data_IF_724597028560
#
_entry.id   IF_724597028560
#
_cell.length_a   1.000
_cell.length_b   1.000
_cell.length_c   1.000
_cell.angle_alpha   90.00
_cell.angle_beta   90.00
_cell.angle_gamma   90.00
#
_symmetry.space_group_name_H-M   'P 1'
#
loop_
_entity.id
_entity.type
_entity.pdbx_description
1 polymer ?
#
# COMPACT_ATOMS: atom_id res chain seq x y z
N UNK A 1 52.79 21.94 -48.74
CA UNK A 1 52.33 20.92 -49.12
C UNK A 1 51.87 20.05 -48.97
N UNK A 2 50.51 19.74 -49.63
CA UNK A 2 49.71 18.64 -49.33
C UNK A 2 49.50 17.66 -49.88
N UNK A 3 48.96 16.90 -49.21
CA UNK A 3 48.53 15.32 -50.15
C UNK A 3 46.89 15.30 -49.52
N UNK A 4 46.54 14.98 -50.56
CA UNK A 4 44.87 14.32 -51.04
C UNK A 4 44.47 13.43 -50.25
N UNK A 5 43.28 13.13 -50.36
CA UNK A 5 42.31 12.41 -49.81
C UNK A 5 42.33 11.03 -50.80
N UNK A 6 42.10 10.31 -50.13
CA UNK A 6 41.14 8.76 -51.16
C UNK A 6 39.77 8.53 -50.25
N UNK A 7 38.97 8.68 -50.81
CA UNK A 7 37.67 7.89 -49.95
C UNK A 7 37.68 6.62 -50.81
N UNK A 8 36.96 5.50 -50.18
CA UNK A 8 36.82 4.24 -50.56
C UNK A 8 35.62 4.47 -51.38
N UNK A 9 35.09 3.19 -52.47
CA UNK A 9 34.14 3.52 -53.04
C UNK A 9 32.82 2.44 -52.39
N UNK A 10 31.81 3.23 -52.73
CA UNK A 10 30.30 2.35 -52.30
C UNK A 10 29.90 1.41 -53.30
N UNK A 11 30.28 0.02 -52.81
CA UNK A 11 29.97 -1.51 -53.83
C UNK A 11 28.10 -1.58 -53.62
N UNK A 12 27.75 -1.60 -54.74
CA UNK A 12 26.71 -2.01 -55.17
C UNK A 12 26.06 -3.30 -54.51
N UNK A 13 25.65 -3.32 -53.60
CA UNK A 13 24.58 -4.87 -53.24
C UNK A 13 23.18 -4.50 -53.64
N UNK A 14 22.79 -4.50 -55.14
CA UNK A 14 21.31 -5.00 -55.36
C UNK A 14 20.96 -5.65 -56.42
N UNK A 15 21.08 -6.77 -56.43
CA UNK A 15 21.13 -7.69 -57.43
C UNK A 15 21.41 -9.51 -56.94
N UNK A 16 20.64 -9.51 -56.08
CA UNK A 16 20.76 -10.73 -55.73
C UNK A 16 19.33 -11.07 -54.82
N UNK A 17 17.96 -10.74 -55.39
CA UNK A 17 16.85 -10.45 -54.14
C UNK A 17 15.48 -10.88 -54.84
N UNK A 18 16.20 -11.40 -56.30
CA UNK A 18 14.79 -11.35 -57.34
C UNK A 18 14.77 -12.85 -58.40
N UNK A 19 15.47 -14.12 -57.41
CA UNK A 19 15.55 -15.30 -57.94
C UNK A 19 15.14 -16.04 -56.54
N UNK A 20 14.29 -16.12 -56.23
CA UNK A 20 13.73 -17.40 -54.92
C UNK A 20 12.16 -16.97 -54.89
N UNK A 21 11.69 -16.59 -55.87
CA UNK A 21 9.96 -16.42 -55.33
C UNK A 21 9.10 -17.04 -56.56
N UNK A 22 9.87 -18.45 -57.16
CA UNK A 22 8.28 -18.99 -58.30
C UNK A 22 8.83 -20.64 -57.60
N UNK A 23 8.17 -21.11 -56.82
CA UNK A 23 7.60 -22.72 -56.96
C UNK A 23 7.34 -22.81 -55.17
N UNK A 24 5.97 -22.05 -54.71
CA UNK A 24 5.45 -22.63 -53.35
C UNK A 24 3.78 -22.45 -53.48
N UNK A 25 3.64 -23.42 -55.05
CA UNK A 25 1.91 -23.49 -54.81
C UNK A 25 1.86 -24.55 -53.91
N UNK A 26 1.55 -24.20 -53.06
CA UNK A 26 1.37 -25.52 -52.05
C UNK A 26 -0.09 -24.99 -51.39
N UNK A 27 -0.74 -26.31 -52.16
CA UNK A 27 -2.41 -26.55 -51.50
C UNK A 27 -2.85 -25.60 -50.81
N UNK A 28 -3.37 -24.80 -50.77
CA UNK A 28 -4.83 -24.55 -49.71
C UNK A 28 -5.77 -25.23 -49.80
N UNK A 29 -5.63 -26.40 -49.17
CA UNK A 29 -6.83 -27.36 -48.63
C UNK A 29 -7.97 -26.12 -48.19
N UNK A 30 -9.21 -25.78 -49.13
CA UNK A 30 -10.21 -25.16 -48.51
C UNK A 30 -11.06 -26.25 -47.63
N UNK A 31 -10.76 -25.52 -46.32
CA UNK A 31 -11.71 -26.27 -45.28
C UNK A 31 -13.16 -25.89 -45.63
N UNK A 32 -13.84 -27.05 -46.05
CA UNK A 32 -15.32 -26.38 -45.78
C UNK A 32 -15.52 -26.05 -44.62
N UNK A 33 -16.69 -24.94 -45.09
CA UNK A 33 -17.36 -24.67 -43.25
C UNK A 33 -17.97 -25.92 -42.97
N UNK A 34 -17.87 -26.41 -41.83
CA UNK A 34 -18.59 -27.31 -41.10
C UNK A 34 -19.58 -26.73 -40.97
N UNK A 35 -20.90 -27.12 -41.67
CA UNK A 35 -22.27 -26.84 -41.37
C UNK A 35 -22.52 -27.03 -39.91
N UNK A 36 -23.13 -26.60 -39.17
CA UNK A 36 -23.81 -27.07 -37.95
C UNK A 36 -24.50 -28.44 -38.23
N UNK A 37 -23.72 -29.37 -37.39
CA UNK A 37 -25.31 -30.32 -37.21
C UNK A 37 -26.49 -29.84 -36.64
N UNK A 38 -27.21 -29.30 -37.16
CA UNK A 38 -28.69 -29.58 -36.50
C UNK A 38 -28.53 -30.89 -35.71
N UNK A 39 -29.03 -30.60 -34.39
CA UNK A 39 -29.37 -31.35 -33.35
C UNK A 39 -30.29 -32.61 -34.04
N UNK A 40 -29.95 -33.86 -34.44
CA UNK A 40 -31.22 -34.78 -34.49
C UNK A 40 -32.41 -34.47 -33.08
N UNK A 41 -33.54 -33.93 -33.38
CA UNK A 41 -34.33 -33.91 -32.05
C UNK A 41 -34.69 -35.22 -31.12
N UNK A 42 -33.42 -35.28 -30.37
CA UNK A 42 -33.52 -36.45 -29.49
C UNK A 42 -34.83 -36.32 -28.57
N UNK A 43 -35.92 -37.49 -28.61
CA UNK A 43 -36.85 -37.16 -27.80
C UNK A 43 -37.51 -36.23 -26.03
N UNK A 44 -37.83 -35.65 -26.39
CA UNK A 44 -37.09 -34.64 -25.09
C UNK A 44 -37.94 -35.83 -23.85
N UNK A 45 -37.49 -35.94 -22.84
CA UNK A 45 -37.28 -36.39 -21.63
C UNK A 45 -38.13 -35.82 -21.02
N UNK A 46 -39.48 -36.66 -20.58
CA UNK A 46 -40.40 -35.48 -19.74
C UNK A 46 -40.22 -35.21 -18.44
N UNK A 47 -40.37 -33.85 -18.80
CA UNK A 47 -39.63 -32.36 -17.72
C UNK A 47 -39.33 -33.71 -15.98
N UNK A 48 -38.87 -33.65 -15.71
CA UNK A 48 -39.06 -34.15 -14.24
C UNK A 48 -40.19 -33.42 -13.20
N UNK A 49 -41.21 -33.78 -12.84
CA UNK A 49 -42.23 -32.83 -11.97
C UNK A 49 -41.23 -32.63 -11.01
N UNK A 50 -41.45 -31.11 -10.76
CA UNK A 50 -40.87 -30.74 -9.81
C UNK A 50 -42.07 -31.10 -8.79
N UNK A 51 -41.44 -32.02 -7.66
CA UNK A 51 -42.20 -31.82 -6.60
C UNK A 51 -42.78 -30.32 -5.97
N UNK A 52 -44.32 -30.72 -5.85
CA UNK A 52 -44.64 -29.38 -5.64
C UNK A 52 -44.03 -28.50 -4.61
N UNK A 53 -44.00 -27.42 -5.01
CA UNK A 53 -42.92 -26.29 -3.78
C UNK A 53 -43.69 -26.63 -2.95
N UNK A 54 -43.69 -27.27 -1.58
CA UNK A 54 -44.03 -27.07 -0.55
C UNK A 54 -43.22 -26.08 -0.21
N UNK A 55 -43.77 -24.44 0.08
CA UNK A 55 -43.49 -23.25 0.55
C UNK A 55 -42.59 -23.27 1.73
N UNK A 56 -41.87 -23.95 1.53
CA UNK A 56 -40.44 -23.79 2.82
C UNK A 56 -41.12 -22.33 3.05
N UNK A 57 -41.72 -21.49 4.19
CA UNK A 57 -41.38 -20.60 5.08
C UNK A 57 -39.81 -20.72 5.20
N UNK A 58 -39.47 -19.72 4.98
CA UNK A 58 -37.90 -18.75 5.30
C UNK A 58 -38.16 -17.99 6.65
N UNK A 59 -38.10 -19.08 8.09
CA UNK A 59 -38.17 -17.95 8.98
C UNK A 59 -37.16 -16.99 9.26
N UNK A 60 -36.76 -15.35 9.19
CA UNK A 60 -35.81 -15.01 9.98
C UNK A 60 -35.63 -14.52 11.34
N UNK A 61 -35.04 -15.54 11.90
CA UNK A 61 -34.98 -15.09 13.48
C UNK A 61 -33.87 -13.71 13.49
N UNK A 62 -33.82 -12.96 13.96
CA UNK A 62 -33.10 -11.95 14.51
C UNK A 62 -32.20 -12.64 15.91
N UNK A 63 -31.12 -12.53 15.77
CA UNK A 63 -30.18 -12.91 16.68
C UNK A 63 -29.79 -11.35 17.68
N UNK A 64 -30.85 -11.66 18.29
CA UNK A 64 -29.92 -10.11 19.66
C UNK A 64 -29.75 -10.91 20.96
N UNK A 65 -29.93 -10.11 21.45
CA UNK A 65 -29.27 -10.41 23.19
C UNK A 65 -30.27 -11.17 23.95
N UNK A 66 -31.46 -11.20 23.79
CA UNK A 66 -32.53 -12.62 24.05
C UNK A 66 -32.22 -14.19 23.58
N UNK A 67 -31.41 -14.15 22.48
CA UNK A 67 -31.13 -15.58 22.48
C UNK A 67 -29.91 -15.87 23.58
N UNK A 68 -30.61 -17.01 24.30
CA UNK A 68 -29.39 -17.60 25.23
C UNK A 68 -28.18 -17.80 24.16
N UNK A 69 -27.18 -17.78 25.28
CA UNK A 69 -25.73 -17.81 24.33
C UNK A 69 -25.43 -19.83 24.80
N UNK A 70 -25.23 -20.33 23.77
CA UNK A 70 -24.82 -21.76 23.88
C UNK A 70 -23.96 -22.49 24.98
N UNK A 71 -23.91 -22.97 25.57
CA UNK A 71 -22.96 -23.26 26.93
C UNK A 71 -22.04 -23.90 26.24
N UNK A 72 -21.92 -25.15 25.10
CA UNK A 72 -20.50 -25.55 24.59
C UNK A 72 -19.58 -24.22 23.75
N UNK A 73 -20.57 -23.74 23.01
CA UNK A 73 -19.76 -22.30 22.09
C UNK A 73 -18.83 -21.26 23.50
N UNK A 74 -20.02 -21.14 24.61
CA UNK A 74 -19.44 -20.60 25.60
C UNK A 74 -18.05 -20.74 26.48
N UNK A 75 -18.04 -22.55 26.35
CA UNK A 75 -16.96 -23.35 27.20
C UNK A 75 -16.11 -23.14 26.46
N UNK A 76 -15.92 -23.18 24.90
CA UNK A 76 -15.01 -23.09 24.06
C UNK A 76 -14.41 -21.79 24.00
N UNK A 77 -15.13 -20.64 24.57
CA UNK A 77 -14.61 -19.00 24.02
C UNK A 77 -13.84 -18.65 25.29
N UNK A 78 -14.33 -18.99 26.66
CA UNK A 78 -14.31 -18.39 27.95
C UNK A 78 -12.48 -18.80 28.26
N UNK A 79 -11.68 -19.49 27.53
CA UNK A 79 -9.75 -19.89 27.41
C UNK A 79 -9.58 -17.75 26.70
N UNK A 80 -10.37 -17.66 25.80
CA UNK A 80 -9.98 -16.16 25.41
C UNK A 80 -10.77 -14.84 25.42
N UNK A 81 -11.75 -14.77 26.31
CA UNK A 81 -12.75 -14.13 26.55
C UNK A 81 -12.05 -12.54 27.85
N UNK A 82 -11.13 -13.16 28.55
CA UNK A 82 -10.34 -11.67 28.51
C UNK A 82 -9.19 -11.06 27.51
N UNK A 83 -9.00 -11.80 26.63
CA UNK A 83 -7.85 -11.23 25.59
C UNK A 83 -8.84 -10.20 24.62
N UNK A 84 -10.17 -10.96 24.63
CA UNK A 84 -11.20 -10.48 23.44
C UNK A 84 -11.30 -9.17 24.30
N UNK A 85 -11.61 -8.90 25.97
CA UNK A 85 -11.97 -8.18 26.49
C UNK A 85 -10.98 -6.84 26.94
N UNK A 86 -9.36 -7.03 26.32
CA UNK A 86 -8.35 -6.41 26.47
C UNK A 86 -8.50 -5.60 24.86
N UNK A 87 -9.23 -6.15 24.16
CA UNK A 87 -9.33 -5.42 22.42
C UNK A 87 -10.55 -4.81 22.92
N UNK A 88 -11.44 -4.72 23.78
CA UNK A 88 -12.69 -3.84 23.50
C UNK A 88 -12.38 -2.72 24.52
N UNK A 89 -10.68 -2.66 25.01
CA UNK A 89 -10.29 -0.63 25.74
C UNK A 89 -10.66 -0.12 24.87
N UNK A 90 -11.47 1.28 25.45
CA UNK A 90 -11.29 2.52 24.68
C UNK A 90 -9.94 3.01 25.36
N UNK A 91 -8.89 3.21 23.88
CA UNK A 91 -8.04 3.92 24.53
C UNK A 91 -7.95 5.02 23.97
N UNK A 92 -8.41 6.17 23.16
CA UNK A 92 -8.92 7.24 23.06
C UNK A 92 -9.94 7.75 22.44
N UNK A 93 -10.24 9.00 22.13
CA UNK A 93 -10.99 9.78 21.06
C UNK A 93 -10.58 10.06 19.98
N UNK A 94 -11.43 9.66 18.42
CA UNK A 94 -11.05 10.12 17.15
C UNK A 94 -12.09 11.53 17.17
N UNK A 95 -11.71 12.42 16.16
CA UNK A 95 -12.21 13.94 16.24
C UNK A 95 -11.85 13.61 14.92
N UNK A 96 -12.77 13.53 13.93
CA UNK A 96 -12.72 12.72 12.48
C UNK A 96 -12.60 11.69 11.92
N UNK A 97 -12.44 11.78 10.53
CA UNK A 97 -13.04 9.96 9.85
C UNK A 97 -11.22 10.09 9.72
N UNK A 98 -10.66 8.83 10.17
CA UNK A 98 -9.80 8.63 9.48
C UNK A 98 -9.47 8.11 8.37
N UNK A 99 -9.19 8.32 7.72
CA UNK A 99 -9.15 7.53 5.99
C UNK A 99 -8.24 7.64 4.63
N UNK A 100 -7.96 6.35 4.33
CA UNK A 100 -7.30 5.84 3.06
C UNK A 100 -7.21 6.76 2.23
N UNK A 101 -6.30 7.51 1.26
CA UNK A 101 -6.22 7.72 0.01
C UNK A 101 -4.86 7.62 -0.60
N UNK A 102 -5.06 8.11 -1.63
CA UNK A 102 -3.48 7.92 -2.83
C UNK A 102 -2.69 7.75 -1.72
N UNK A 103 -1.72 9.11 -2.47
CA UNK A 103 -0.28 9.61 -2.09
C UNK A 103 -0.21 9.72 -0.32
N UNK A 104 0.50 9.37 -0.02
CA UNK A 104 1.09 9.23 1.15
C UNK A 104 0.08 8.55 2.29
N UNK A 105 -0.98 7.95 1.56
CA UNK A 105 -2.50 7.19 2.50
C UNK A 105 -2.81 8.09 3.12
N UNK A 106 -3.34 9.31 2.80
CA UNK A 106 -4.45 10.09 3.58
C UNK A 106 -4.10 10.43 4.98
N UNK A 107 -5.58 10.63 5.84
CA UNK A 107 -5.56 11.02 6.90
C UNK A 107 -4.60 9.80 7.69
N UNK A 108 -5.03 8.20 7.66
CA UNK A 108 -4.83 7.48 7.99
C UNK A 108 -3.42 7.34 7.95
N UNK A 109 -3.10 7.28 7.27
CA UNK A 109 -1.46 7.51 6.85
C UNK A 109 -0.40 7.90 7.76
N UNK A 110 -0.94 9.43 7.68
CA UNK A 110 -0.40 10.52 8.53
C UNK A 110 -0.62 10.15 9.53
N UNK A 111 -1.65 9.90 10.15
CA UNK A 111 -1.73 9.25 11.64
C UNK A 111 -1.12 8.12 12.26
N UNK A 112 -0.98 7.04 11.52
CA UNK A 112 0.11 6.16 11.56
C UNK A 112 1.70 6.30 11.41
N UNK A 113 1.95 7.09 10.86
CA UNK A 113 3.55 7.80 10.46
C UNK A 113 3.56 8.71 11.80
N UNK A 114 2.52 9.76 12.26
CA UNK A 114 3.21 10.59 13.02
C UNK A 114 3.10 9.54 14.50
N UNK A 115 2.24 8.73 14.78
CA UNK A 115 2.53 7.88 15.79
C UNK A 115 4.09 7.22 16.08
N UNK A 116 4.54 6.55 14.95
CA UNK A 116 5.41 6.03 14.88
C UNK A 116 6.49 6.70 14.73
N UNK A 117 7.00 7.95 14.64
CA UNK A 117 7.91 8.97 14.52
C UNK A 117 7.86 9.34 16.09
N UNK A 118 6.72 9.91 16.60
CA UNK A 118 6.66 10.15 17.95
C UNK A 118 7.11 9.00 18.91
N UNK A 119 6.40 7.61 18.79
CA UNK A 119 6.94 7.03 19.99
C UNK A 119 8.89 6.81 19.57
N UNK A 120 9.06 6.51 18.46
CA UNK A 120 10.35 6.11 17.88
C UNK A 120 11.29 7.35 18.43
N UNK A 121 11.43 8.15 18.10
CA UNK A 121 12.17 9.64 18.82
C UNK A 121 12.09 9.74 20.28
N UNK A 122 10.81 9.05 21.35
CA UNK A 122 11.91 8.72 21.90
C UNK A 122 13.22 7.66 22.80
N UNK A 123 12.58 6.80 21.68
CA UNK A 123 13.67 6.31 21.50
C UNK A 123 14.88 6.40 21.43
N UNK A 124 15.03 6.98 20.08
CA UNK A 124 16.48 7.61 19.20
C UNK A 124 16.01 8.95 19.12
N UNK A 125 16.18 9.95 19.24
CA UNK A 125 16.15 11.73 18.87
C UNK A 125 16.93 12.09 17.41
N UNK A 126 17.98 10.87 16.97
CA UNK A 126 18.46 11.38 15.84
C UNK A 126 17.12 11.54 14.47
N UNK A 127 16.05 10.52 15.03
CA UNK A 127 15.11 10.01 13.88
C UNK A 127 14.68 11.61 13.24
N UNK A 128 15.08 11.18 11.54
CA UNK A 128 14.62 12.82 11.35
C UNK A 128 13.02 11.92 10.36
N UNK A 129 12.91 11.07 9.66
CA UNK A 129 12.16 10.29 8.82
C UNK A 129 11.74 9.27 9.77
N UNK A 130 10.39 8.98 9.57
CA UNK A 130 9.53 7.68 9.93
C UNK A 130 8.89 7.07 8.49
N UNK A 131 8.99 6.23 7.90
CA UNK A 131 8.18 5.00 7.12
C UNK A 131 7.57 4.56 7.02
N UNK A 132 6.33 3.89 7.04
CA UNK A 132 5.48 2.86 6.28
C UNK A 132 4.98 2.42 5.50
N UNK A 133 4.62 1.40 4.79
CA UNK A 133 4.13 1.02 3.64
C UNK A 133 2.27 0.95 3.95
N UNK A 134 2.10 1.60 3.27
CA UNK A 134 0.10 1.72 3.21
C UNK A 134 -0.42 0.87 3.31
N UNK A 135 -0.30 -0.47 2.19
CA UNK A 135 0.03 -1.84 2.29
C UNK A 135 -0.57 -2.70 3.73
N UNK A 136 0.39 -2.08 4.73
CA UNK A 136 0.09 -2.59 5.68
C UNK A 136 -0.77 -1.83 6.85
N UNK A 137 -1.66 -0.82 6.10
CA UNK A 137 -2.81 -1.13 6.64
C UNK A 137 -4.12 -1.16 6.13
N UNK A 138 -5.01 -2.35 6.66
CA UNK A 138 -6.10 -3.25 6.54
C UNK A 138 -7.57 -2.62 6.78
N UNK A 139 -7.77 -1.40 6.70
CA UNK A 139 -8.91 -0.45 7.42
C UNK A 139 -8.65 0.31 6.15
N UNK A 140 -9.89 0.67 5.54
CA UNK A 140 -10.36 2.18 4.59
C UNK A 140 -10.67 2.98 5.09
N UNK A 141 -11.31 3.14 6.56
CA UNK A 141 -11.42 4.08 7.48
C UNK A 141 -11.26 3.58 8.57
N UNK A 142 -11.47 4.69 9.86
CA UNK A 142 -12.15 4.40 10.84
C UNK A 142 -13.20 6.00 11.35
N UNK A 143 -14.11 5.58 11.80
CA UNK A 143 -15.10 6.61 12.31
C UNK A 143 -14.45 7.91 13.17
N UNK A 144 -15.35 8.78 12.95
CA UNK A 144 -15.03 9.60 14.20
C UNK A 144 -15.92 8.87 15.72
N UNK A 145 -14.79 9.06 17.16
CA UNK A 145 -15.91 8.45 18.27
C UNK A 145 -14.57 7.62 19.28
N UNK A 146 -14.99 6.69 19.75
CA UNK A 146 -14.31 6.18 20.62
C UNK A 146 -13.40 5.17 19.82
N UNK A 147 -11.93 5.13 20.54
CA UNK A 147 -11.06 4.43 19.55
C UNK A 147 -10.80 3.17 20.45
N UNK A 148 -11.12 2.08 19.65
CA UNK A 148 -10.86 0.80 20.79
C UNK A 148 -9.31 0.34 20.42
N UNK A 149 -8.50 -0.42 21.57
CA UNK A 149 -7.41 -1.33 20.97
C UNK A 149 -7.93 -2.19 19.53
N UNK A 150 -8.85 -2.63 19.50
CA UNK A 150 -9.30 -3.52 18.79
C UNK A 150 -9.12 -2.90 17.25
N UNK A 151 -9.48 -1.88 17.26
CA UNK A 151 -9.47 -0.62 15.72
C UNK A 151 -8.24 -0.74 15.16
N UNK A 152 -6.98 -0.26 16.25
CA UNK A 152 -6.03 -1.02 16.01
C UNK A 152 -5.10 -1.83 15.68
N UNK A 153 -5.63 -3.08 16.31
CA UNK A 153 -5.41 -4.31 15.65
C UNK A 153 -5.61 -4.68 14.34
N UNK A 154 -6.96 -4.24 13.88
CA UNK A 154 -7.69 -4.34 12.50
C UNK A 154 -6.80 -3.54 11.31
N UNK A 155 -6.52 -2.16 11.62
CA UNK A 155 -5.38 -1.48 11.30
C UNK A 155 -4.19 -2.20 10.78
N UNK A 156 -4.02 -2.57 11.53
CA UNK A 156 -2.09 -3.21 11.80
C UNK A 156 -2.19 -4.71 12.65
N UNK A 157 -2.48 -5.10 11.36
CA UNK A 157 -2.83 -6.89 11.98
C UNK A 157 -1.13 -7.85 11.99
N UNK A 158 -0.25 -7.02 11.74
CA UNK A 158 1.12 -7.56 11.51
C UNK A 158 1.80 -7.15 12.02
N UNK A 159 2.52 -7.90 13.01
CA UNK A 159 3.77 -7.84 14.25
C UNK A 159 5.02 -7.12 13.19
N UNK A 160 4.71 -6.00 12.58
CA UNK A 160 6.00 -5.79 12.48
C UNK A 160 6.82 -4.83 12.58
N UNK A 161 7.89 -5.04 13.61
CA UNK A 161 9.17 -4.53 14.44
C UNK A 161 9.70 -3.33 13.66
N UNK A 162 10.01 -2.24 14.95
CA UNK A 162 10.51 -1.00 14.04
C UNK A 162 11.77 -0.93 14.34
N UNK A 163 12.23 -0.60 13.42
CA UNK A 163 14.30 -0.38 12.92
C UNK A 163 14.09 0.83 12.80
N UNK A 164 15.91 1.80 13.11
CA UNK A 164 16.35 2.54 12.40
C UNK A 164 17.62 2.22 11.83
N UNK A 165 17.67 2.85 10.68
CA UNK A 165 18.76 3.20 9.62
C UNK A 165 19.27 4.26 9.40
N UNK A 166 20.04 4.02 9.20
CA UNK A 166 21.14 5.05 8.79
C UNK A 166 21.41 4.96 6.98
N UNK A 167 20.70 6.70 6.47
CA UNK A 167 20.96 6.79 5.46
C UNK A 167 22.21 7.72 4.55
N UNK A 168 22.81 7.76 3.93
CA UNK A 168 22.87 8.81 2.97
C UNK A 168 21.65 9.84 2.51
N UNK A 169 22.00 11.15 2.25
CA UNK A 169 20.80 11.98 1.87
C UNK A 169 20.31 11.27 0.48
N UNK A 170 21.50 10.85 -0.19
CA UNK A 170 20.96 10.36 -2.08
C UNK A 170 20.08 9.28 -1.81
N UNK A 171 20.63 8.22 -0.84
CA UNK A 171 19.16 7.04 -0.47
C UNK A 171 18.37 8.07 0.42
N UNK A 172 17.96 8.86 0.72
CA UNK A 172 17.06 9.02 1.52
C UNK A 172 15.96 9.72 0.31
N UNK A 173 16.45 10.88 -0.34
CA UNK A 173 15.40 11.24 -1.76
C UNK A 173 15.45 9.99 -2.62
N UNK A 174 15.91 8.92 -2.67
CA UNK A 174 16.18 8.01 -3.49
C UNK A 174 14.35 7.05 -2.69
N UNK A 175 14.48 6.94 -1.60
CA UNK A 175 13.74 6.48 -0.71
C UNK A 175 12.34 6.86 -0.85
N UNK A 176 12.05 8.60 -0.52
CA UNK A 176 11.00 9.26 -0.08
C UNK A 176 10.32 9.11 -1.73
N UNK A 177 10.97 8.87 -3.22
CA UNK A 177 10.87 8.75 -4.67
C UNK A 177 10.13 7.58 -4.60
N UNK A 178 10.34 6.78 -3.61
CA UNK A 178 9.56 5.12 -3.72
C UNK A 178 8.37 5.36 -2.95
N UNK A 179 8.24 5.67 -1.86
CA UNK A 179 7.33 5.92 -1.03
C UNK A 179 5.95 7.08 -1.28
N UNK A 180 6.41 7.75 -2.30
CA UNK A 180 5.77 8.63 -3.01
C UNK A 180 4.99 7.75 -4.06
N UNK A 181 5.33 7.11 -5.04
CA UNK A 181 5.34 5.90 -6.17
C UNK A 181 4.00 4.70 -5.45
N UNK A 182 4.79 4.64 -4.36
CA UNK A 182 4.15 3.55 -3.94
C UNK A 182 2.98 3.48 -2.96
N UNK A 183 2.62 4.62 -2.66
CA UNK A 183 1.24 5.77 -1.72
C UNK A 183 1.49 5.35 -0.30
N UNK A 184 2.94 4.96 0.17
CA UNK A 184 3.48 4.94 1.22
C UNK A 184 2.98 5.71 2.52
N UNK A 185 3.32 5.78 3.68
CA UNK A 185 3.12 6.89 4.53
C UNK A 185 4.25 7.58 5.24
N UNK A 186 4.73 8.69 5.72
CA UNK A 186 5.54 9.30 5.64
C UNK A 186 5.64 10.46 7.10
N UNK A 187 6.42 10.76 7.67
CA UNK A 187 6.31 11.62 8.77
C UNK A 187 7.69 11.75 8.75
N UNK A 188 8.06 13.32 8.83
CA UNK A 188 9.42 14.54 8.70
C UNK A 188 9.59 14.73 7.55
N UNK A 189 9.00 14.97 6.41
CA UNK A 189 9.55 15.30 4.90
C UNK A 189 8.16 15.64 4.41
N UNK A 190 8.35 16.71 3.85
CA UNK A 190 7.22 17.68 2.99
C UNK A 190 8.07 17.20 1.66
N UNK A 191 7.29 16.43 0.63
CA UNK A 191 7.33 16.12 -0.78
C UNK A 191 6.41 16.91 -1.66
N UNK A 192 7.25 17.32 -3.10
CA UNK A 192 6.46 17.90 -3.86
C UNK A 192 6.72 16.25 -5.01
N UNK A 193 5.15 16.10 -5.33
CA UNK A 193 4.65 15.71 -6.18
C UNK A 193 3.84 15.86 -7.51
N UNK A 194 4.15 15.29 -8.83
CA UNK A 194 2.74 15.43 -9.74
C UNK A 194 2.56 14.34 -10.38
N UNK A 195 1.36 14.38 -10.67
CA UNK A 195 0.50 12.83 -11.47
C UNK A 195 1.18 13.33 -13.01
N UNK A 196 1.70 12.08 -13.72
CA UNK A 196 2.46 11.67 -15.20
C UNK A 196 1.26 11.55 -15.75
N UNK A 197 1.16 11.51 -17.17
CA UNK A 197 0.71 10.93 -18.24
C UNK A 197 0.22 9.42 -17.99
N UNK A 198 0.77 8.42 -17.26
CA UNK A 198 0.27 7.12 -16.93
C UNK A 198 -0.40 7.57 -15.86
N UNK A 199 -0.95 8.64 -15.20
CA UNK A 199 -1.73 8.49 -13.73
C UNK A 199 -1.09 7.64 -12.53
N UNK A 200 0.31 8.34 -12.71
CA UNK A 200 1.48 7.57 -11.46
C UNK A 200 1.85 8.63 -10.93
N UNK A 201 1.98 8.63 -9.40
CA UNK A 201 3.04 10.12 -9.40
C UNK A 201 4.19 10.09 -8.92
N UNK A 202 4.96 10.92 -9.82
CA UNK A 202 5.86 11.55 -9.82
C UNK A 202 6.86 12.05 -8.99
N UNK A 203 7.76 11.88 -8.25
CA UNK A 203 8.47 12.69 -7.16
C UNK A 203 9.45 14.23 -7.71
N UNK A 204 9.24 15.31 -7.25
CA UNK A 204 9.85 16.21 -7.62
C UNK A 204 10.47 16.70 -7.29
N UNK A 205 10.33 16.74 -5.80
CA UNK A 205 11.16 17.03 -4.48
C UNK A 205 11.04 16.99 -3.08
N UNK A 206 12.31 16.68 -1.90
CA UNK A 206 11.35 16.89 -0.78
C UNK A 206 12.59 17.52 0.12
N UNK A 207 12.18 18.06 1.40
CA UNK A 207 12.60 18.85 2.65
C UNK A 207 12.22 18.16 3.14
N UNK A 208 13.13 18.28 4.65
CA UNK A 208 12.60 17.72 5.88
C UNK A 208 12.13 18.65 6.51
N UNK A 209 11.31 18.19 7.35
CA UNK A 209 10.41 18.72 8.58
C UNK A 209 10.51 18.62 9.97
N UNK A 210 11.10 19.53 10.92
CA UNK A 210 11.32 19.30 11.90
C UNK A 210 9.68 19.44 12.83
N UNK A 211 10.04 19.38 14.19
CA UNK A 211 8.35 19.34 15.01
C UNK A 211 8.17 20.80 15.13
N UNK A 212 9.12 22.22 15.01
CA UNK A 212 8.42 23.16 14.64
C UNK A 212 8.14 23.68 13.82
N UNK A 213 8.19 23.23 12.59
CA UNK A 213 7.37 22.86 11.36
C UNK A 213 8.41 23.96 9.88
N UNK A 214 9.55 23.95 10.88
CA UNK A 214 10.97 24.59 9.93
C UNK A 214 11.29 23.52 8.95
N UNK A 215 11.55 24.09 7.41
CA UNK A 215 12.02 23.16 6.10
C UNK A 215 13.08 23.38 6.55
N UNK A 216 14.19 22.20 5.78
CA UNK A 216 15.16 22.00 5.62
C UNK A 216 15.78 21.13 4.08
N UNK A 217 16.82 21.70 3.40
CA UNK A 217 17.14 20.89 2.45
C UNK A 217 18.04 19.53 2.96
N UNK A 218 17.68 18.29 2.20
CA UNK A 218 18.31 17.30 2.09
C UNK A 218 19.90 17.29 1.46
N UNK A 219 20.79 17.28 2.50
CA UNK A 219 21.91 17.49 1.73
C UNK A 219 22.48 15.64 1.48
N UNK A 220 22.47 15.78 0.12
CA UNK A 220 23.07 14.14 -0.20
C UNK A 220 24.19 13.51 -0.05
N UNK A 221 25.00 14.05 0.66
CA UNK A 221 26.29 13.89 1.03
C UNK A 221 26.09 13.48 2.97
N UNK A 222 24.60 14.56 3.47
CA UNK A 222 24.59 14.33 4.94
C UNK A 222 24.41 12.90 5.27
N UNK A 223 24.27 12.24 6.73
CA UNK A 223 23.40 11.37 7.24
C UNK A 223 22.58 11.43 8.27
N UNK A 224 21.19 10.72 7.52
CA UNK A 224 20.30 10.72 8.43
C UNK A 224 19.67 9.33 8.77
N UNK A 225 19.32 9.39 10.25
CA UNK A 225 18.77 8.22 10.52
C UNK A 225 17.21 8.27 10.47
N UNK A 226 16.57 7.02 9.73
CA UNK A 226 15.41 6.98 9.97
C UNK A 226 14.60 6.18 10.42
N UNK A 227 13.49 5.85 10.77
CA UNK A 227 13.22 4.69 11.69
C UNK A 227 11.86 4.01 10.24
N UNK A 228 11.96 2.78 10.45
CA UNK A 228 10.73 1.80 9.32
C UNK A 228 10.58 0.98 10.08
N UNK A 229 9.86 -0.17 9.45
CA UNK A 229 9.16 -1.55 9.39
C UNK A 229 10.50 -2.48 9.39
N UNK A 230 10.77 -3.33 10.05
CA UNK A 230 11.44 -4.45 9.64
C UNK A 230 11.08 -5.57 8.67
N UNK A 231 9.96 -5.36 8.24
CA UNK A 231 9.16 -5.94 6.88
C UNK A 231 9.86 -5.14 5.71
N UNK A 232 9.59 -3.55 5.85
CA UNK A 232 10.24 -3.44 4.29
C UNK A 232 11.67 -3.45 4.07
N UNK A 233 12.79 -3.48 5.33
CA UNK A 233 13.75 -3.91 5.89
C UNK A 233 14.05 -5.61 4.63
N UNK A 234 13.42 -6.24 5.15
CA UNK A 234 13.33 -7.96 4.64
C UNK A 234 13.55 -7.76 2.92
N UNK A 235 12.35 -7.15 2.63
CA UNK A 235 11.77 -7.36 1.20
C UNK A 235 12.73 -7.40 0.21
N UNK A 236 14.04 -6.83 0.70
CA UNK A 236 15.18 -7.10 -0.02
C UNK A 236 15.19 -6.51 -1.74
N UNK A 237 13.89 -6.00 -2.16
CA UNK A 237 13.82 -6.19 -3.96
C UNK A 237 12.84 -4.95 -3.70
N UNK A 238 12.93 -4.71 -5.09
CA UNK A 238 11.92 -3.42 -5.90
C UNK A 238 12.38 -2.05 -4.76
N UNK A 239 11.14 -1.46 -4.55
CA UNK A 239 11.23 0.09 -4.42
C UNK A 239 12.44 0.22 -2.71
N UNK A 240 12.28 -0.83 -1.75
CA UNK A 240 12.71 -0.93 -0.74
C UNK A 240 14.36 -1.65 -0.31
N UNK A 241 14.89 -1.89 -1.23
CA UNK A 241 16.29 -2.66 -1.69
C UNK A 241 17.31 -1.70 -0.90
N UNK A 242 16.97 -0.66 -1.41
CA UNK A 242 18.21 0.59 -0.76
C UNK A 242 18.14 0.58 0.86
N UNK A 243 17.19 -0.19 1.64
CA UNK A 243 17.24 0.33 2.76
C UNK A 243 18.64 -0.55 3.57
N UNK A 244 18.43 -1.96 2.49
CA UNK A 244 20.12 -2.58 3.05
C UNK A 244 21.33 -1.92 2.23
N UNK A 245 21.18 -1.06 2.23
CA UNK A 245 22.42 -0.23 1.75
C UNK A 245 23.01 0.63 2.57
N UNK A 246 22.08 0.72 3.85
CA UNK A 246 21.57 1.69 4.49
C UNK A 246 22.93 0.77 5.73
N UNK A 247 23.22 2.43 6.83
CA UNK A 247 24.24 1.40 8.13
C UNK A 247 23.39 1.82 9.72
N UNK A 248 24.50 1.16 10.58
CA UNK A 248 23.64 1.43 11.87
C UNK A 248 22.51 0.44 12.27
N UNK A 249 21.74 -0.57 11.48
CA UNK A 249 20.20 -0.99 11.57
C UNK A 249 20.67 -1.54 12.92
N UNK A 250 19.41 -1.03 13.42
CA UNK A 250 18.82 -0.98 15.20
C UNK A 250 17.74 -1.16 15.73
N UNK A 251 17.24 -2.44 16.20
CA UNK A 251 15.77 -2.73 16.68
C UNK A 251 15.67 -1.75 17.28
N UNK A 252 14.25 -1.48 17.87
CA UNK A 252 13.68 -0.63 18.95
C UNK A 252 12.82 -1.08 19.91
N UNK A 253 12.73 -2.69 20.00
CA UNK A 253 12.13 -3.12 20.73
C UNK A 253 11.02 -2.73 21.15
N UNK A 254 9.76 -2.41 19.86
CA UNK A 254 8.53 -2.05 19.75
C UNK A 254 8.08 -2.17 18.13
N UNK A 255 7.28 -3.09 18.09
CA UNK A 255 6.25 -2.56 17.25
C UNK A 255 5.21 -1.59 16.53
N UNK A 256 5.00 -1.65 15.56
CA UNK A 256 4.72 -0.38 14.62
C UNK A 256 2.94 -0.19 15.31
N UNK A 257 2.36 -1.40 15.53
CA UNK A 257 1.14 -1.34 16.31
C UNK A 257 1.57 -0.85 17.97
N UNK A 258 2.09 -1.70 18.56
CA UNK A 258 2.20 -1.17 19.70
C UNK A 258 2.74 0.38 19.81
N UNK A 259 3.38 1.11 19.31
CA UNK A 259 3.72 2.61 19.00
C UNK A 259 2.65 2.88 18.72
N UNK A 260 1.79 2.90 17.89
CA UNK A 260 -0.07 3.32 17.38
C UNK A 260 -0.48 3.20 18.57
N UNK A 261 -0.88 2.14 19.28
CA UNK A 261 -1.32 2.20 20.60
C UNK A 261 -0.77 3.25 21.35
N UNK A 262 0.20 3.13 22.04
CA UNK A 262 1.44 4.51 23.07
C UNK A 262 1.08 5.44 22.24
N UNK A 263 1.27 5.92 21.19
CA UNK A 263 0.97 7.40 20.51
C UNK A 263 -0.86 7.43 21.39
N UNK A 264 -2.04 7.17 20.67
CA UNK A 264 -3.02 7.04 21.57
C UNK A 264 -3.62 7.30 22.83
N UNK A 265 -3.20 6.53 23.74
CA UNK A 265 -2.77 6.42 25.24
C UNK A 265 -2.27 7.87 25.48
N UNK A 266 -0.92 8.39 24.94
CA UNK A 266 0.02 9.57 25.52
C UNK A 266 -0.74 10.65 24.88
N UNK A 267 -1.68 10.69 24.17
CA UNK A 267 -2.11 12.34 23.85
C UNK A 267 -3.78 11.68 24.36
N UNK A 268 -4.11 10.79 24.34
CA UNK A 268 -5.52 10.75 25.49
C UNK A 268 -4.95 11.16 26.82
N UNK A 269 -4.19 10.97 27.52
CA UNK A 269 -3.58 11.35 28.69
C UNK A 269 -3.45 12.64 28.74
N UNK A 270 -2.90 13.14 27.78
CA UNK A 270 -2.53 14.59 27.87
C UNK A 270 -4.04 15.43 27.47
N UNK A 271 -5.32 14.92 27.19
CA UNK A 271 -6.44 15.70 27.16
C UNK A 271 -7.05 15.72 25.78
N UNK A 272 -5.60 15.17 24.50
CA UNK A 272 -6.05 15.46 23.03
C UNK A 272 -6.34 14.73 22.44
N UNK A 273 -7.64 14.62 21.76
CA UNK A 273 -8.37 13.55 20.85
C UNK A 273 -7.14 13.50 19.79
N UNK A 274 -7.64 12.46 18.90
CA UNK A 274 -6.75 12.01 17.83
C UNK A 274 -7.32 12.84 16.90
N UNK A 275 -7.02 13.66 16.33
CA UNK A 275 -7.06 14.38 15.17
C UNK A 275 -6.94 13.35 13.72
N UNK A 276 -7.77 13.26 12.95
CA UNK A 276 -7.54 12.95 11.58
C UNK A 276 -7.59 14.58 10.74
N UNK A 277 -6.31 14.10 10.37
CA UNK A 277 -5.39 15.58 9.55
C UNK A 277 -4.97 14.92 8.25
N UNK A 278 -5.00 15.71 7.36
CA UNK A 278 -4.45 15.67 5.83
C UNK A 278 -3.86 17.23 6.27
N UNK A 279 -2.33 17.26 5.96
CA UNK A 279 -1.45 18.53 5.73
C UNK A 279 -0.63 18.15 4.20
N UNK A 280 -0.04 19.06 4.46
CA UNK A 280 1.25 20.00 3.38
C UNK A 280 2.49 18.60 3.23
N UNK A 281 2.49 17.50 3.67
CA UNK A 281 3.68 16.74 3.99
C UNK A 281 3.75 15.94 2.34
N UNK A 282 2.34 16.15 1.78
CA UNK A 282 2.37 15.63 0.36
C UNK A 282 1.84 16.63 -0.85
N UNK A 283 2.47 17.65 -1.51
CA UNK A 283 2.28 18.50 -2.27
C UNK A 283 2.11 18.22 -3.17
N UNK A 284 0.60 18.39 -4.17
CA UNK A 284 0.36 18.03 -5.29
C UNK A 284 0.75 19.50 -6.09
N UNK A 285 1.70 19.02 -7.55
CA UNK A 285 1.63 20.44 -8.64
C UNK A 285 1.32 19.71 -9.48
N UNK A 286 0.65 20.89 -10.12
CA UNK A 286 -0.10 20.74 -11.73
C UNK A 286 -1.59 19.80 -11.23
N UNK A 287 -2.46 19.60 -12.24
CA UNK A 287 -3.36 19.10 -12.19
C UNK A 287 -3.38 17.40 -11.58
N UNK A 288 -4.83 17.42 -11.32
CA UNK A 288 -4.39 15.41 -10.37
C UNK A 288 -4.68 14.59 -11.65
N UNK A 289 -4.75 13.29 -11.67
CA UNK A 289 -4.88 11.98 -12.21
C UNK A 289 -6.13 12.17 -13.10
N UNK A 290 -5.98 12.01 -14.46
CA UNK A 290 -7.06 12.07 -15.19
C UNK A 290 -8.16 10.68 -15.08
N UNK A 291 -8.07 9.96 -14.41
CA UNK A 291 -9.47 8.94 -13.59
C UNK A 291 -9.37 9.03 -12.73
N UNK A 292 -10.30 8.49 -12.10
CA UNK A 292 -10.71 8.14 -10.37
C UNK A 292 -9.79 6.96 -10.23
N UNK A 293 -8.64 6.94 -9.24
CA UNK A 293 -7.77 5.48 -9.00
C UNK A 293 -8.67 4.69 -8.00
N UNK A 294 -8.78 3.87 -7.89
CA UNK A 294 -9.17 2.74 -6.81
C UNK A 294 -7.67 2.86 -5.77
N UNK A 295 -8.84 2.59 -4.01
CA UNK A 295 -7.53 2.38 -3.27
C UNK A 295 -7.94 0.73 -3.02
N UNK A 296 -6.58 0.25 -3.16
CA UNK A 296 -6.44 -1.25 -2.95
C UNK A 296 -5.82 -1.41 -1.71
#
# INVERSE_FOLDING_TARGET
MRPTHAQPPLLRVNVLLFLLLTCAAGVWAQSKPIEPCEPAAAPTPAAPKCPDKAATRASKTLIDDNIPADPEVEKLLAPYSSKVHELSVVIGTLSGQLKRSLVGSGSMGNFVADALKSQATKKNKSIVVAITNGGGMRKISIEPGPLHTSDIFELLPFENALITVDLTGAQLLKLLENVTRAHDAQSGARIQFRWNAQDRPEFIRAKLIDSAGHESEIDPAGTYTIVTIDYLYKLNSGNYALLRDGKNMTPLNLTLRDAVIDHVKSETAAGRPIRAQTDDRFQQIGPGPSRPIEIR
#
